data_IF_930576875146
#
_entry.id   IF_930576875146
#
_cell.length_a   1.000
_cell.length_b   1.000
_cell.length_c   1.000
_cell.angle_alpha   90.00
_cell.angle_beta   90.00
_cell.angle_gamma   90.00
#
_symmetry.space_group_name_H-M   'P 1'
#
loop_
_entity.id
_entity.type
_entity.pdbx_description
1 polymer ?
#
# COMPACT_ATOMS: atom_id res chain seq x y z
N UNK A 1 -82.42 23.46 -4.55
CA UNK A 1 -82.71 22.69 -5.95
C UNK A 1 -81.78 23.16 -7.28
N UNK A 2 -80.80 22.70 -7.48
CA UNK A 2 -80.25 22.64 -8.94
C UNK A 2 -78.95 22.46 -8.82
N UNK A 3 -77.89 20.86 -9.02
CA UNK A 3 -77.15 20.46 -8.94
C UNK A 3 -75.74 21.04 -9.14
N UNK A 4 -74.53 21.07 -8.10
CA UNK A 4 -73.05 20.84 -7.91
C UNK A 4 -72.54 20.05 -9.31
N UNK A 5 -72.25 20.46 -10.21
CA UNK A 5 -71.06 20.05 -10.67
C UNK A 5 -69.58 20.26 -10.02
N UNK A 6 -69.37 19.00 -10.43
CA UNK A 6 -67.71 18.69 -9.97
C UNK A 6 -66.26 19.10 -10.61
N UNK A 7 -65.51 19.87 -9.79
CA UNK A 7 -64.77 20.28 -10.55
C UNK A 7 -63.46 19.32 -10.97
N UNK A 8 -63.28 18.63 -12.12
CA UNK A 8 -62.28 17.57 -12.68
C UNK A 8 -60.25 18.49 -12.69
N UNK A 9 -59.63 17.99 -11.75
CA UNK A 9 -58.10 18.13 -11.56
C UNK A 9 -57.20 18.99 -12.82
N UNK A 10 -56.41 19.72 -12.56
CA UNK A 10 -55.89 20.44 -13.39
C UNK A 10 -54.44 19.47 -13.79
N UNK A 11 -54.31 18.84 -15.10
CA UNK A 11 -53.05 18.39 -15.26
C UNK A 11 -52.05 19.36 -15.09
N UNK A 12 -51.32 19.78 -14.43
CA UNK A 12 -50.38 20.75 -14.72
C UNK A 12 -48.68 19.62 -15.97
N UNK A 13 -48.69 19.78 -16.95
CA UNK A 13 -47.93 20.20 -17.86
C UNK A 13 -46.75 20.47 -17.30
N UNK A 14 -46.07 19.29 -16.38
CA UNK A 14 -44.54 19.12 -16.86
C UNK A 14 -43.43 19.07 -18.28
N UNK A 15 -43.26 20.32 -18.20
CA UNK A 15 -42.10 20.66 -19.50
C UNK A 15 -40.51 21.28 -18.31
N UNK A 16 -39.64 20.53 -18.84
CA UNK A 16 -38.41 20.52 -18.21
C UNK A 16 -37.52 19.41 -18.28
N UNK A 17 -37.05 18.79 -19.50
CA UNK A 17 -35.98 19.01 -19.92
C UNK A 17 -34.85 18.33 -18.98
N UNK A 18 -34.60 16.94 -19.39
CA UNK A 18 -33.26 16.11 -18.66
C UNK A 18 -32.08 16.98 -19.43
N UNK A 19 -31.15 17.40 -18.07
CA UNK A 19 -29.70 18.03 -18.38
C UNK A 19 -29.06 16.78 -17.01
N UNK A 20 -28.95 15.85 -17.40
CA UNK A 20 -27.85 15.51 -16.67
C UNK A 20 -26.45 16.67 -16.91
N UNK A 21 -25.71 17.42 -16.22
CA UNK A 21 -24.59 18.28 -16.85
C UNK A 21 -23.28 17.31 -16.54
N UNK A 22 -23.02 16.98 -17.82
CA UNK A 22 -21.33 16.75 -18.06
C UNK A 22 -20.56 17.70 -16.94
N UNK A 23 -20.69 18.67 -16.62
CA UNK A 23 -20.12 19.54 -15.92
C UNK A 23 -19.87 19.16 -14.41
N UNK A 24 -20.86 18.32 -13.40
CA UNK A 24 -20.81 17.43 -12.38
C UNK A 24 -19.89 16.37 -12.50
N UNK A 25 -19.95 16.03 -13.72
CA UNK A 25 -19.42 14.20 -13.51
C UNK A 25 -17.74 14.45 -13.62
N UNK A 26 -17.43 16.49 -14.63
CA UNK A 26 -16.15 16.45 -15.03
C UNK A 26 -15.79 16.94 -13.43
N UNK A 27 -16.53 17.83 -12.92
CA UNK A 27 -16.18 18.32 -11.22
C UNK A 27 -15.90 17.31 -10.30
N UNK A 28 -16.59 16.43 -10.66
CA UNK A 28 -16.88 14.83 -9.70
C UNK A 28 -15.03 14.14 -10.14
N UNK A 29 -14.94 14.31 -11.48
CA UNK A 29 -13.79 13.59 -11.77
C UNK A 29 -12.40 14.51 -11.65
N UNK A 30 -12.58 15.75 -11.70
CA UNK A 30 -11.90 16.83 -10.91
C UNK A 30 -11.19 16.74 -9.65
N UNK A 31 -12.22 16.66 -8.97
CA UNK A 31 -12.06 16.20 -7.08
C UNK A 31 -11.59 14.91 -7.17
N UNK A 32 -12.16 13.99 -7.85
CA UNK A 32 -11.23 12.53 -8.01
C UNK A 32 -9.77 12.64 -7.91
N UNK A 33 -9.12 13.34 -8.92
CA UNK A 33 -7.88 13.36 -9.37
C UNK A 33 -7.02 14.34 -8.14
N UNK A 34 -7.40 15.17 -7.85
CA UNK A 34 -6.94 16.22 -7.06
C UNK A 34 -6.83 15.65 -5.34
N UNK A 35 -7.53 14.61 -5.40
CA UNK A 35 -6.99 13.86 -3.97
C UNK A 35 -5.69 12.89 -4.03
N UNK A 36 -5.40 12.40 -5.24
CA UNK A 36 -3.83 11.63 -4.85
C UNK A 36 -3.30 12.67 -5.60
N UNK A 37 -3.11 13.98 -6.06
CA UNK A 37 -2.00 15.30 -6.73
C UNK A 37 -2.17 16.18 -5.41
N UNK A 38 -2.80 15.54 -4.48
CA UNK A 38 -2.84 16.61 -3.32
C UNK A 38 -2.39 15.94 -1.89
N UNK A 39 -1.90 14.40 -2.17
CA UNK A 39 -1.55 13.89 -1.07
C UNK A 39 -0.01 13.62 -1.32
N UNK A 40 1.23 14.18 -0.54
CA UNK A 40 2.37 14.29 -0.58
C UNK A 40 2.92 12.68 0.86
N UNK A 41 3.50 11.90 0.41
CA UNK A 41 3.89 11.26 1.43
C UNK A 41 5.27 11.61 2.35
N UNK A 42 5.48 12.45 1.84
CA UNK A 42 6.25 13.10 3.06
C UNK A 42 6.23 14.13 3.96
N UNK A 43 5.05 14.50 3.54
CA UNK A 43 4.67 15.48 4.31
C UNK A 43 3.40 14.70 5.67
N UNK A 44 3.73 13.58 5.16
CA UNK A 44 2.67 12.79 6.53
C UNK A 44 3.69 12.17 7.74
N UNK A 45 3.25 12.99 8.87
CA UNK A 45 4.54 12.51 10.17
C UNK A 45 4.12 10.95 10.60
N UNK A 46 2.94 10.42 10.12
CA UNK A 46 2.88 8.78 10.33
C UNK A 46 3.29 8.15 9.35
N UNK A 47 4.09 8.93 8.50
CA UNK A 47 4.92 8.01 7.22
C UNK A 47 6.48 8.29 7.79
N UNK A 48 6.59 6.64 7.66
CA UNK A 48 8.35 6.87 7.83
C UNK A 48 8.94 6.26 7.01
N UNK A 49 9.48 7.37 6.12
CA UNK A 49 10.39 6.88 4.65
C UNK A 49 11.79 6.11 5.19
N UNK A 50 12.22 5.66 4.21
CA UNK A 50 13.32 4.49 4.46
C UNK A 50 14.55 5.59 4.23
N UNK A 51 15.21 6.01 4.54
CA UNK A 51 16.41 6.74 4.42
C UNK A 51 16.75 6.59 3.44
N UNK A 52 16.69 5.02 2.78
CA UNK A 52 18.05 4.64 1.59
C UNK A 52 17.47 4.96 0.21
N UNK A 53 16.35 5.40 0.14
CA UNK A 53 16.21 5.85 -1.35
C UNK A 53 16.76 7.21 -1.60
N UNK A 54 17.83 7.88 -1.81
CA UNK A 54 18.76 8.51 -1.99
C UNK A 54 18.17 8.79 -3.47
N UNK A 55 17.39 10.07 -3.81
CA UNK A 55 17.03 10.57 -5.60
C UNK A 55 18.32 11.62 -5.93
N UNK A 56 18.71 10.99 -6.35
CA UNK A 56 19.89 11.62 -7.54
C UNK A 56 19.53 12.35 -8.31
N UNK A 57 19.11 13.58 -7.44
CA UNK A 57 18.88 14.91 -8.48
C UNK A 57 19.73 15.74 -8.68
N UNK A 58 20.39 14.92 -10.39
CA UNK A 58 21.15 15.96 -11.26
C UNK A 58 20.28 16.40 -11.99
N UNK A 59 19.42 17.53 -11.30
CA UNK A 59 19.23 18.57 -12.43
C UNK A 59 20.14 19.50 -13.08
N UNK A 60 20.60 19.43 -13.88
CA UNK A 60 21.60 20.51 -15.08
C UNK A 60 20.24 21.50 -15.26
N UNK A 61 20.47 22.41 -14.34
CA UNK A 61 19.90 24.05 -14.16
C UNK A 61 20.57 24.70 -15.57
N UNK A 62 20.36 24.39 -16.48
CA UNK A 62 20.48 25.77 -17.87
C UNK A 62 20.04 27.10 -17.19
N UNK A 63 21.20 28.07 -17.00
CA UNK A 63 20.44 29.09 -16.24
C UNK A 63 20.89 30.10 -17.84
N UNK A 64 19.52 30.29 -18.01
CA UNK A 64 19.60 31.86 -19.10
C UNK A 64 18.92 32.87 -17.99
N UNK A 65 19.79 33.93 -17.64
CA UNK A 65 18.95 34.90 -17.74
C UNK A 65 20.14 36.38 -18.08
N UNK A 66 20.04 37.27 -18.88
CA UNK A 66 20.12 38.73 -18.97
C UNK A 66 21.44 39.01 -18.26
N UNK A 67 22.34 39.25 -19.04
CA UNK A 67 22.99 41.18 -18.98
C UNK A 67 22.43 42.02 -18.14
N UNK A 68 22.93 43.12 -17.22
CA UNK A 68 23.82 43.74 -17.73
C UNK A 68 24.65 44.34 -16.54
N UNK A 69 25.90 44.28 -16.68
CA UNK A 69 26.37 45.77 -16.16
C UNK A 69 26.79 46.09 -14.14
N UNK A 70 27.57 45.54 -13.85
CA UNK A 70 28.25 46.85 -12.46
C UNK A 70 29.33 47.01 -12.47
N UNK A 71 30.05 48.51 -12.71
CA UNK A 71 31.10 48.86 -13.14
C UNK A 71 31.36 49.97 -12.03
N UNK A 72 32.56 50.03 -11.01
CA UNK A 72 33.48 50.72 -10.33
C UNK A 72 32.42 51.59 -9.35
N UNK A 73 33.18 51.55 -8.16
CA UNK A 73 34.00 52.38 -7.05
C UNK A 73 33.47 53.27 -6.06
N UNK A 74 33.81 53.20 -4.88
CA UNK A 74 33.11 53.57 -3.75
C UNK A 74 33.96 54.89 -3.50
N UNK A 75 33.30 56.61 -3.27
CA UNK A 75 33.91 57.38 -2.77
C UNK A 75 32.91 58.15 -2.19
N UNK A 76 33.51 58.51 -0.52
CA UNK A 76 32.35 59.15 0.21
C UNK A 76 31.84 60.47 -0.27
N UNK A 77 30.49 61.14 0.07
CA UNK A 77 30.25 61.96 0.17
C UNK A 77 29.16 62.20 1.13
N UNK A 78 28.91 63.02 2.37
CA UNK A 78 27.64 63.15 3.40
C UNK A 78 26.62 64.47 2.30
N UNK A 79 25.21 64.15 2.84
CA UNK A 79 24.35 64.84 2.95
C UNK A 79 22.94 64.36 3.62
N UNK A 80 22.57 65.31 4.45
CA UNK A 80 21.32 65.03 5.35
C UNK A 80 20.16 65.03 4.25
N UNK A 81 18.81 64.36 4.90
CA UNK A 81 17.86 65.06 5.45
C UNK A 81 16.60 63.79 5.62
N UNK A 82 15.52 64.03 6.87
CA UNK A 82 13.94 63.91 6.60
C UNK A 82 14.06 62.14 6.81
N UNK A 83 13.91 62.00 8.05
CA UNK A 83 12.89 61.35 8.70
C UNK A 83 11.17 61.20 7.83
N UNK A 84 11.35 60.00 7.76
CA UNK A 84 9.73 59.63 7.44
C UNK A 84 9.34 58.44 8.26
N UNK A 85 8.16 58.74 8.69
CA UNK A 85 7.87 57.61 9.75
C UNK A 85 6.51 56.80 8.69
N UNK A 86 7.06 55.82 8.90
CA UNK A 86 6.67 54.01 8.03
C UNK A 86 6.43 53.31 9.13
N UNK A 87 5.59 52.91 10.19
CA UNK A 87 4.90 52.45 11.01
C UNK A 87 5.36 50.48 9.69
N UNK A 88 6.04 49.74 9.94
CA UNK A 88 5.76 48.31 9.10
C UNK A 88 4.61 47.61 9.88
N UNK A 89 3.31 47.98 9.82
CA UNK A 89 2.42 47.05 9.82
C UNK A 89 3.18 45.53 9.60
N UNK A 90 3.53 44.76 10.90
CA UNK A 90 3.97 43.26 10.54
C UNK A 90 2.20 42.88 9.93
N UNK A 91 2.78 42.12 9.12
CA UNK A 91 1.94 41.18 8.20
C UNK A 91 1.43 39.92 8.90
N UNK A 92 0.96 39.48 10.03
CA UNK A 92 0.61 38.52 11.15
C UNK A 92 -0.07 37.66 9.80
N UNK A 93 0.72 36.50 9.33
CA UNK A 93 0.32 35.06 8.24
C UNK A 93 0.04 34.65 9.48
N UNK A 94 -1.43 34.68 9.50
CA UNK A 94 -2.50 34.03 10.34
C UNK A 94 -2.48 32.83 9.88
N UNK A 95 -1.66 31.83 10.72
CA UNK A 95 -2.27 30.08 10.37
C UNK A 95 -2.97 30.28 10.58
N UNK A 96 -4.16 29.84 9.22
CA UNK A 96 -4.86 29.12 9.15
C UNK A 96 -5.45 27.94 9.75
N UNK A 97 -6.27 27.81 10.60
CA UNK A 97 -6.58 26.31 11.81
C UNK A 97 -6.72 25.64 10.19
N UNK A 98 -6.25 24.38 10.16
CA UNK A 98 -6.57 23.49 9.00
C UNK A 98 -7.61 22.96 8.64
N UNK A 99 -8.17 23.24 8.05
CA UNK A 99 -9.49 22.60 7.34
C UNK A 99 -10.27 21.07 7.78
N UNK A 100 -11.21 20.54 8.30
CA UNK A 100 -11.14 19.21 8.94
C UNK A 100 -10.74 18.37 7.47
N UNK A 101 -10.01 17.26 7.82
CA UNK A 101 -9.58 16.30 6.87
C UNK A 101 -10.98 15.92 6.13
N UNK A 102 -11.19 15.23 5.10
CA UNK A 102 -12.08 14.65 4.29
C UNK A 102 -11.69 13.22 4.89
N UNK A 103 -12.75 12.40 4.79
CA UNK A 103 -12.71 10.48 4.72
C UNK A 103 -12.24 10.12 3.55
N UNK A 104 -11.60 10.72 2.20
CA UNK A 104 -11.67 10.31 1.45
C UNK A 104 -10.04 10.59 0.94
N UNK A 105 -9.30 11.55 2.17
CA UNK A 105 -8.24 12.19 2.38
C UNK A 105 -7.56 11.14 3.47
N UNK A 106 -8.51 10.44 4.84
CA UNK A 106 -8.08 10.00 5.14
C UNK A 106 -7.62 8.64 4.97
N UNK A 107 -8.63 8.38 4.32
CA UNK A 107 -8.49 7.20 3.26
C UNK A 107 -7.24 6.87 2.58
N UNK A 108 -7.13 7.70 1.77
CA UNK A 108 -5.49 7.45 0.82
C UNK A 108 -4.52 8.04 1.76
N UNK A 109 -4.63 8.57 2.54
CA UNK A 109 -2.84 8.77 3.69
C UNK A 109 -3.08 7.31 4.27
N UNK A 110 -4.32 6.63 5.39
CA UNK A 110 -4.04 5.83 5.56
C UNK A 110 -3.44 4.21 4.56
N UNK A 111 -3.87 4.43 3.52
CA UNK A 111 -3.53 3.29 2.32
C UNK A 111 -4.76 2.34 2.40
N UNK A 112 -5.62 2.58 2.93
CA UNK A 112 -6.96 1.81 2.92
C UNK A 112 -7.18 1.15 1.73
N UNK A 113 -7.34 1.45 0.48
CA UNK A 113 -7.64 0.72 -0.29
C UNK A 113 -6.47 -0.55 -0.54
N UNK A 114 -5.64 0.35 -0.35
CA UNK A 114 -4.11 -0.64 -1.13
C UNK A 114 -4.56 -1.92 0.29
N UNK A 115 -4.69 -1.67 1.38
CA UNK A 115 -4.58 -2.44 2.60
C UNK A 115 -5.60 -3.62 2.18
N UNK A 116 -6.88 -3.21 2.52
CA UNK A 116 -7.65 -3.72 2.03
C UNK A 116 -7.70 -4.95 0.54
N UNK A 117 -7.27 -4.79 -0.49
CA UNK A 117 -6.75 -5.25 -1.27
C UNK A 117 -5.88 -6.35 -0.81
N UNK A 118 -4.93 -6.21 -0.48
CA UNK A 118 -4.04 -6.61 0.19
C UNK A 118 -3.86 -8.19 1.61
N UNK A 119 -4.88 -7.56 2.00
CA UNK A 119 -5.54 -8.21 2.92
C UNK A 119 -6.43 -9.29 2.64
N UNK A 120 -7.19 -8.68 1.79
CA UNK A 120 -8.31 -9.64 0.72
C UNK A 120 -7.98 -11.20 0.06
N UNK A 121 -6.12 -10.94 -0.03
CA UNK A 121 -5.70 -12.24 -0.66
C UNK A 121 -5.42 -13.76 0.01
N UNK A 122 -5.07 -13.04 1.51
CA UNK A 122 -5.68 -14.65 2.64
C UNK A 122 -6.69 -15.27 2.86
N UNK A 123 -7.90 -14.31 2.66
CA UNK A 123 -8.76 -15.47 2.54
C UNK A 123 -9.70 -15.85 1.50
N UNK A 124 -8.92 -15.03 0.54
CA UNK A 124 -8.99 -16.01 -0.83
C UNK A 124 -8.19 -17.64 -1.19
N UNK A 125 -6.86 -17.00 -0.72
CA UNK A 125 -6.01 -17.73 -1.11
C UNK A 125 -6.43 -19.58 -0.11
N UNK A 126 -6.78 -19.52 1.09
CA UNK A 126 -8.14 -20.16 2.09
C UNK A 126 -9.27 -20.31 1.06
N UNK A 127 -9.31 -19.72 0.83
CA UNK A 127 -10.47 -20.34 -0.22
C UNK A 127 -10.52 -21.00 -1.32
N UNK A 128 -9.41 -20.97 -1.78
CA UNK A 128 -8.98 -21.59 -2.87
C UNK A 128 -8.44 -22.76 -2.34
N UNK A 129 -7.54 -22.94 -1.20
CA UNK A 129 -7.44 -23.97 -0.47
C UNK A 129 -8.27 -25.17 -0.07
N UNK A 130 -9.87 -24.71 0.02
CA UNK A 130 -10.90 -25.15 0.35
C UNK A 130 -11.09 -26.12 -0.71
N UNK A 131 -11.64 -25.33 -1.74
CA UNK A 131 -11.55 -25.95 -2.87
C UNK A 131 -10.99 -27.03 -3.54
N UNK A 132 -9.96 -27.83 -2.64
CA UNK A 132 -8.76 -27.98 -3.70
C UNK A 132 -8.27 -28.06 -5.13
N UNK A 133 -7.93 -26.95 -5.27
CA UNK A 133 -7.34 -26.09 -5.91
C UNK A 133 -6.12 -26.52 -5.90
N UNK A 134 -5.03 -27.39 -6.99
CA UNK A 134 -3.92 -27.80 -6.55
C UNK A 134 -2.98 -26.60 -6.61
N UNK A 135 -1.77 -26.58 -6.74
CA UNK A 135 -1.05 -25.40 -6.59
C UNK A 135 -0.65 -25.21 -8.04
N UNK A 136 -0.74 -26.08 -9.40
CA UNK A 136 -0.67 -25.43 -10.78
C UNK A 136 -1.84 -25.32 -11.48
N UNK A 137 -2.66 -25.14 -10.52
CA UNK A 137 -3.96 -24.56 -11.24
C UNK A 137 -4.08 -22.82 -11.03
N UNK A 138 -3.39 -22.27 -9.77
CA UNK A 138 -2.86 -21.47 -9.25
C UNK A 138 -1.81 -20.91 -9.81
N UNK A 139 -0.87 -21.78 -9.99
CA UNK A 139 0.45 -21.01 -10.81
C UNK A 139 0.23 -20.31 -12.27
N UNK A 140 -0.60 -20.97 -12.88
CA UNK A 140 -0.76 -20.86 -14.50
C UNK A 140 -1.61 -19.49 -14.40
N UNK A 141 -2.80 -19.21 -13.70
CA UNK A 141 -3.48 -17.67 -13.84
C UNK A 141 -2.16 -16.80 -13.20
N UNK A 142 -1.82 -17.06 -12.10
CA UNK A 142 -1.24 -16.60 -11.69
C UNK A 142 0.09 -15.91 -11.96
N UNK A 143 1.16 -16.79 -13.04
CA UNK A 143 1.91 -16.43 -13.90
C UNK A 143 1.51 -15.86 -15.11
N UNK A 144 0.19 -15.84 -15.35
CA UNK A 144 -0.14 -14.94 -16.85
C UNK A 144 -0.51 -13.62 -15.77
N UNK A 145 -1.01 -13.40 -15.01
CA UNK A 145 -1.32 -12.69 -13.94
C UNK A 145 0.13 -11.16 -14.21
N UNK A 146 0.93 -12.03 -13.55
CA UNK A 146 2.39 -11.39 -13.37
C UNK A 146 3.05 -11.00 -14.12
N UNK A 147 3.04 -11.35 -15.90
CA UNK A 147 3.22 -11.18 -16.60
C UNK A 147 2.15 -9.83 -17.66
N UNK A 148 1.24 -9.98 -17.33
CA UNK A 148 0.47 -8.74 -17.51
C UNK A 148 0.90 -7.60 -16.59
N UNK A 149 0.89 -7.62 -15.10
CA UNK A 149 1.55 -6.83 -14.71
C UNK A 149 2.96 -6.24 -14.92
N UNK A 150 3.38 -7.32 -15.63
CA UNK A 150 5.03 -6.87 -15.42
C UNK A 150 5.07 -5.86 -17.02
N UNK A 151 3.81 -6.33 -18.50
CA UNK A 151 4.13 -5.74 -19.28
C UNK A 151 3.24 -4.32 -18.77
N UNK A 152 2.35 -3.88 -18.17
CA UNK A 152 1.99 -2.99 -17.89
C UNK A 152 2.82 -1.69 -17.48
N UNK A 153 3.61 -2.27 -16.47
CA UNK A 153 4.60 -1.58 -15.97
C UNK A 153 5.64 -1.01 -16.81
N UNK A 154 6.10 -2.41 -17.53
CA UNK A 154 7.23 -2.19 -18.58
C UNK A 154 6.70 -0.79 -19.66
N UNK A 155 5.49 -1.06 -20.28
CA UNK A 155 5.19 0.44 -20.95
C UNK A 155 5.14 1.86 -20.29
N UNK A 156 4.24 1.44 -19.21
CA UNK A 156 4.00 2.75 -18.07
C UNK A 156 5.06 3.60 -17.85
N UNK A 157 6.00 3.02 -17.60
CA UNK A 157 7.53 3.45 -17.12
C UNK A 157 8.10 4.13 -18.59
N UNK A 158 7.81 3.52 -19.76
CA UNK A 158 8.65 4.03 -21.06
C UNK A 158 7.62 4.79 -21.82
N UNK A 159 6.14 5.48 -21.58
CA UNK A 159 5.61 6.17 -21.99
C UNK A 159 4.84 7.29 -21.39
N UNK A 160 5.06 8.09 -21.20
CA UNK A 160 4.62 9.29 -19.92
C UNK A 160 3.10 9.90 -20.39
N UNK A 161 2.70 9.96 -21.59
CA UNK A 161 0.97 9.34 -21.39
C UNK A 161 0.08 8.55 -21.26
N UNK A 162 0.96 7.42 -21.50
CA UNK A 162 0.24 6.15 -21.19
C UNK A 162 0.20 5.67 -19.33
N UNK A 163 1.03 6.53 -18.65
CA UNK A 163 1.23 6.54 -17.32
C UNK A 163 0.65 7.62 -16.60
N UNK A 164 0.67 8.71 -17.64
CA UNK A 164 -0.62 9.38 -16.86
C UNK A 164 -2.20 9.02 -16.88
N UNK A 165 -2.87 8.20 -17.40
CA UNK A 165 -3.69 7.74 -17.67
C UNK A 165 -3.86 6.19 -16.92
N UNK A 166 -2.71 5.45 -16.34
CA UNK A 166 -2.91 4.63 -15.42
C UNK A 166 -2.54 5.07 -14.03
N UNK A 167 -2.08 6.17 -13.97
CA UNK A 167 -2.22 6.47 -12.26
C UNK A 167 -3.38 7.40 -12.16
N UNK A 168 -4.66 7.58 -12.91
CA UNK A 168 -5.53 8.16 -12.96
C UNK A 168 -6.79 7.12 -12.46
N UNK A 169 -6.44 6.07 -13.31
CA UNK A 169 -7.25 4.86 -12.75
C UNK A 169 -6.70 4.05 -12.10
N UNK A 170 -5.32 4.28 -11.55
CA UNK A 170 -4.75 3.14 -10.15
C UNK A 170 -4.32 3.82 -9.33
N UNK A 171 -4.36 5.18 -9.18
CA UNK A 171 -3.76 5.88 -8.31
C UNK A 171 -4.57 5.97 -6.62
N UNK A 172 -5.75 4.84 -6.32
CA UNK A 172 -6.09 5.23 -5.16
C UNK A 172 -5.72 4.43 -4.58
N UNK A 173 -4.87 2.93 -5.14
CA UNK A 173 -4.34 2.12 -4.78
C UNK A 173 -2.88 2.31 -4.71
N UNK A 174 -2.50 2.59 -5.69
CA UNK A 174 -0.55 2.70 -6.14
C UNK A 174 -0.16 3.80 -4.89
N UNK A 175 0.79 3.82 -4.80
CA UNK A 175 1.38 4.75 -4.00
C UNK A 175 2.26 5.85 -4.80
N UNK A 176 2.61 7.08 -4.11
CA UNK A 176 3.44 7.97 -5.32
C UNK A 176 4.49 7.44 -5.11
N UNK A 177 5.68 7.05 -4.73
CA UNK A 177 6.72 6.57 -5.16
C UNK A 177 6.69 5.34 -6.33
N UNK A 178 5.35 4.83 -6.87
CA UNK A 178 5.13 3.95 -7.67
C UNK A 178 4.68 4.42 -8.71
N UNK A 179 4.66 5.45 -8.85
CA UNK A 179 4.54 6.04 -10.13
C UNK A 179 5.60 6.60 -11.27
N UNK A 180 7.13 6.30 -10.58
CA UNK A 180 8.16 6.21 -11.53
C UNK A 180 8.84 5.07 -11.46
N UNK A 181 8.28 4.21 -10.34
CA UNK A 181 9.11 2.90 -9.89
C UNK A 181 8.33 1.80 -10.35
N UNK A 182 8.43 0.63 -10.67
CA UNK A 182 8.10 -0.98 -10.75
C UNK A 182 6.56 -0.79 -9.44
N UNK A 183 5.25 -1.13 -9.53
CA UNK A 183 4.51 -1.51 -8.69
C UNK A 183 4.48 -2.45 -7.68
N UNK A 184 4.66 -2.48 -6.42
CA UNK A 184 4.11 -3.46 -5.00
C UNK A 184 3.39 -4.54 -5.70
N UNK A 185 2.06 -4.51 -6.23
CA UNK A 185 1.47 -5.41 -6.84
C UNK A 185 2.12 -6.29 -7.78
N UNK A 186 3.36 -6.10 -8.55
CA UNK A 186 4.05 -6.94 -9.42
C UNK A 186 5.03 -7.30 -8.57
N UNK A 187 5.42 -7.10 -7.26
CA UNK A 187 6.33 -7.55 -6.62
C UNK A 187 5.60 -8.80 -5.51
N UNK A 188 4.48 -8.02 -4.99
CA UNK A 188 3.58 -9.12 -4.47
C UNK A 188 3.27 -10.61 -5.20
N UNK A 189 2.48 -10.66 -6.91
CA UNK A 189 2.78 -11.34 -8.03
C UNK A 189 3.69 -12.40 -7.86
N UNK A 190 5.22 -11.63 -8.12
CA UNK A 190 6.11 -12.20 -7.88
C UNK A 190 6.51 -12.92 -6.69
N UNK A 191 6.44 -12.37 -5.50
CA UNK A 191 6.23 -13.58 -4.21
C UNK A 191 5.84 -14.85 -4.27
N UNK A 192 4.58 -14.49 -4.55
CA UNK A 192 3.71 -15.46 -3.99
C UNK A 192 3.93 -16.70 -5.21
N UNK A 193 4.19 -16.39 -6.73
CA UNK A 193 4.77 -16.97 -7.89
C UNK A 193 6.25 -17.60 -7.40
N UNK A 194 7.17 -17.25 -6.63
CA UNK A 194 7.91 -17.70 -6.46
C UNK A 194 8.01 -19.09 -5.32
N UNK A 195 7.39 -18.96 -4.25
CA UNK A 195 6.52 -19.24 -3.34
C UNK A 195 6.08 -20.58 -3.60
N UNK A 196 5.37 -20.50 -4.47
CA UNK A 196 4.11 -21.43 -5.51
C UNK A 196 5.28 -22.48 -6.03
N UNK A 197 6.16 -21.77 -6.88
CA UNK A 197 7.21 -22.93 -7.75
C UNK A 197 8.00 -23.55 -6.63
N UNK A 198 8.66 -23.12 -5.60
CA UNK A 198 9.85 -23.63 -4.56
C UNK A 198 9.45 -24.38 -3.21
N UNK A 199 8.13 -23.91 -2.70
CA UNK A 199 7.31 -24.15 -1.49
C UNK A 199 6.26 -25.66 -1.45
N UNK A 200 6.19 -26.27 -0.24
CA UNK A 200 5.04 -26.99 -0.43
C UNK A 200 3.83 -26.64 0.18
N UNK A 201 2.55 -27.02 -0.41
CA UNK A 201 1.51 -26.44 -0.45
C UNK A 201 1.13 -25.79 0.79
N UNK A 202 1.48 -26.28 1.99
CA UNK A 202 1.15 -25.77 3.32
C UNK A 202 2.15 -24.29 3.71
N UNK A 203 3.48 -24.78 3.58
CA UNK A 203 4.28 -23.85 3.96
C UNK A 203 3.73 -22.63 2.79
N UNK A 204 3.58 -22.37 1.71
CA UNK A 204 3.41 -21.57 0.74
C UNK A 204 2.12 -21.07 0.46
N UNK A 205 0.78 -21.59 1.04
CA UNK A 205 -0.35 -21.24 1.72
C UNK A 205 0.16 -20.09 3.05
N UNK A 206 0.93 -20.47 4.18
CA UNK A 206 1.14 -19.76 5.23
C UNK A 206 1.67 -18.70 4.69
N UNK A 207 2.82 -18.68 3.73
CA UNK A 207 3.38 -17.33 3.26
C UNK A 207 2.44 -16.55 2.97
N UNK A 208 1.68 -16.68 2.05
CA UNK A 208 0.44 -15.79 1.56
C UNK A 208 -0.14 -15.63 2.78
N UNK A 209 -0.41 -15.95 3.51
CA UNK A 209 -1.19 -15.36 4.94
C UNK A 209 -0.32 -14.40 5.62
N UNK A 210 0.89 -14.85 5.84
CA UNK A 210 1.81 -14.26 6.36
C UNK A 210 2.05 -12.34 5.71
N UNK A 211 2.28 -12.69 4.36
CA UNK A 211 1.96 -11.45 3.16
C UNK A 211 1.11 -10.63 3.51
N UNK A 212 -0.38 -11.32 3.62
CA UNK A 212 -1.48 -10.75 3.15
C UNK A 212 -2.00 -10.47 4.83
N UNK A 213 -1.90 -11.05 5.90
CA UNK A 213 -2.33 -10.49 7.23
C UNK A 213 -1.41 -9.77 8.26
N UNK A 214 -0.11 -10.14 8.44
CA UNK A 214 1.23 -10.18 9.42
C UNK A 214 1.61 -8.60 9.07
N UNK A 215 2.22 -8.50 7.32
CA UNK A 215 2.37 -7.12 6.51
C UNK A 215 1.23 -6.44 7.02
N UNK A 216 0.15 -6.33 6.62
CA UNK A 216 -0.88 -5.41 7.12
C UNK A 216 -1.56 -4.97 8.61
N UNK A 217 -0.95 -6.35 9.26
CA UNK A 217 -0.71 -6.04 11.14
C UNK A 217 0.04 -4.98 11.04
N UNK A 218 1.89 -5.46 10.67
CA UNK A 218 3.04 -4.45 10.87
C UNK A 218 2.86 -2.81 10.63
N UNK A 219 2.06 -2.87 9.42
CA UNK A 219 2.05 -1.77 8.50
C UNK A 219 1.47 -0.93 9.21
N UNK A 220 -0.11 -1.32 10.09
CA UNK A 220 -0.67 -0.67 10.69
C UNK A 220 -0.62 -0.45 11.98
N UNK A 221 -0.58 -1.31 12.76
CA UNK A 221 0.15 -0.91 14.15
C UNK A 221 1.11 -0.63 13.90
N UNK A 222 2.20 -0.38 13.14
CA UNK A 222 3.52 0.27 13.33
C UNK A 222 3.37 2.06 12.86
N UNK A 223 2.43 2.01 11.80
CA UNK A 223 2.08 3.79 11.72
C UNK A 223 1.41 4.41 13.14
N UNK A 224 0.23 3.20 13.69
CA UNK A 224 -0.19 3.96 14.55
C UNK A 224 0.64 4.39 16.07
N UNK A 225 1.37 3.17 16.81
CA UNK A 225 2.59 3.05 17.44
C UNK A 225 3.45 2.96 17.54
N UNK A 226 4.44 3.26 16.25
CA UNK A 226 5.62 2.74 16.19
C UNK A 226 6.36 3.84 16.76
N UNK A 227 5.72 5.00 16.81
CA UNK A 227 6.57 6.38 17.52
C UNK A 227 6.65 6.02 18.93
N UNK A 228 6.30 5.26 19.32
CA UNK A 228 6.03 4.79 21.02
C UNK A 228 6.94 3.61 21.42
N UNK A 229 7.47 3.29 20.56
CA UNK A 229 8.40 1.72 20.42
C UNK A 229 9.65 2.00 19.59
N UNK A 230 11.01 1.48 20.34
CA UNK A 230 11.80 1.59 19.21
C UNK A 230 11.94 1.12 17.88
N UNK A 231 12.32 1.76 16.90
CA UNK A 231 12.75 1.25 15.62
C UNK A 231 13.48 -0.20 15.86
N UNK A 232 13.15 -1.29 15.10
CA UNK A 232 13.67 -2.38 14.24
C UNK A 232 14.93 -2.27 13.75
N UNK A 233 14.50 -1.19 12.56
CA UNK A 233 15.52 -0.93 11.66
C UNK A 233 14.91 -0.24 10.95
N UNK A 234 15.89 1.04 10.20
CA UNK A 234 15.02 2.51 9.49
C UNK A 234 13.24 1.70 9.23
N UNK A 235 12.48 2.48 9.14
CA UNK A 235 11.05 2.60 8.58
C UNK A 235 10.61 1.58 9.57
N UNK A 236 11.36 0.32 9.96
CA UNK A 236 10.37 -0.78 11.09
C UNK A 236 10.36 -0.45 12.68
N UNK A 237 9.23 -0.45 12.73
CA UNK A 237 9.57 -0.31 14.81
C UNK A 237 9.03 -1.61 15.08
N UNK A 238 9.41 -1.77 16.30
CA UNK A 238 9.07 -2.70 17.45
C UNK A 238 7.38 -2.87 17.17
N UNK A 239 6.49 -2.09 17.39
CA UNK A 239 5.35 -2.32 17.73
C UNK A 239 4.57 -3.51 16.54
N UNK A 240 5.60 -3.00 14.99
CA UNK A 240 4.87 -3.42 13.88
C UNK A 240 5.41 -4.78 13.76
N UNK A 241 6.76 -5.16 14.73
CA UNK A 241 7.19 -6.52 14.05
C UNK A 241 6.35 -7.49 15.23
N UNK A 242 5.89 -6.77 16.39
CA UNK A 242 5.27 -7.55 17.68
C UNK A 242 3.58 -7.96 17.22
N UNK A 243 2.94 -7.00 15.82
CA UNK A 243 2.01 -7.30 15.61
C UNK A 243 1.79 -8.34 14.37
N UNK A 244 3.17 -8.11 13.55
CA UNK A 244 3.78 -9.40 12.74
C UNK A 244 3.43 -10.78 13.20
N UNK A 245 4.56 -10.50 14.34
CA UNK A 245 4.80 -11.80 15.08
C UNK A 245 2.78 -12.85 15.73
N UNK A 246 2.60 -11.59 16.22
CA UNK A 246 0.82 -12.61 16.80
C UNK A 246 0.23 -12.76 15.75
N UNK A 247 0.16 -11.52 14.68
CA UNK A 247 -0.71 -12.54 13.27
C UNK A 247 -0.38 -14.02 12.84
N UNK A 248 1.30 -13.86 12.39
CA UNK A 248 1.55 -14.77 12.34
C UNK A 248 1.39 -16.19 13.44
N UNK A 249 1.39 -16.08 14.21
CA UNK A 249 1.09 -16.62 15.60
C UNK A 249 -0.65 -17.61 15.03
N UNK A 250 -1.54 -16.29 15.08
CA UNK A 250 -2.93 -16.69 14.96
C UNK A 250 -3.34 -17.16 13.68
N UNK A 251 -2.46 -16.78 12.69
CA UNK A 251 -2.70 -17.24 11.36
C UNK A 251 -2.21 -18.82 11.06
N UNK A 252 -0.98 -19.31 11.93
CA UNK A 252 -0.79 -20.66 12.04
C UNK A 252 -1.71 -21.29 12.70
N UNK A 253 -2.11 -20.53 14.02
CA UNK A 253 -3.50 -22.21 14.33
C UNK A 253 -4.56 -21.95 13.40
N UNK A 254 -4.94 -20.94 12.78
CA UNK A 254 -6.23 -21.05 11.77
C UNK A 254 -5.82 -22.28 11.08
N UNK A 255 -4.99 -21.86 10.12
CA UNK A 255 -4.04 -22.88 9.30
C UNK A 255 -4.18 -24.21 9.40
N UNK A 256 -2.69 -24.26 10.02
CA UNK A 256 -2.22 -25.92 10.53
C UNK A 256 -3.63 -26.33 11.70
N UNK A 257 -3.75 -25.86 12.73
CA UNK A 257 -4.86 -26.15 13.87
C UNK A 257 -6.45 -26.43 13.14
N UNK A 258 -6.79 -25.37 12.16
CA UNK A 258 -8.15 -25.61 11.78
C UNK A 258 -7.99 -25.96 10.13
N UNK A 259 -7.34 -25.34 9.26
CA UNK A 259 -7.67 -25.84 8.15
C UNK A 259 -7.20 -27.27 7.71
N UNK A 260 -5.71 -27.69 7.50
CA UNK A 260 -5.42 -28.65 7.62
C UNK A 260 -5.90 -29.68 8.56
N UNK A 261 -6.77 -29.80 9.48
CA UNK A 261 -7.39 -30.67 10.04
C UNK A 261 -8.81 -30.76 9.33
N UNK A 262 -9.81 -29.42 9.25
CA UNK A 262 -11.27 -29.83 8.74
C UNK A 262 -11.48 -30.22 7.62
N UNK A 263 -10.33 -29.82 6.80
CA UNK A 263 -9.93 -29.87 5.14
C UNK A 263 -9.30 -31.06 4.61
N UNK A 264 -8.63 -31.87 5.80
CA UNK A 264 -8.00 -32.52 5.59
C UNK A 264 -7.81 -33.45 4.42
N UNK A 265 -9.08 -33.65 3.64
CA UNK A 265 -9.54 -34.17 2.45
C UNK A 265 -9.33 -33.65 0.95
N UNK A 266 -8.79 -32.72 0.99
CA UNK A 266 -7.77 -31.44 -0.21
C UNK A 266 -6.47 -32.16 -0.15
N UNK A 267 -6.38 -32.62 1.16
CA UNK A 267 -4.52 -32.59 1.00
C UNK A 267 -3.82 -34.15 0.90
N UNK A 268 -3.33 -34.05 -0.46
CA UNK A 268 -2.54 -35.41 -1.23
C UNK A 268 -1.51 -35.55 -0.26
N UNK A 269 -0.97 -36.83 -0.23
CA UNK A 269 -0.03 -37.18 0.28
C UNK A 269 1.38 -36.59 0.02
N UNK A 270 1.70 -35.99 0.61
CA UNK A 270 3.17 -35.05 0.66
C UNK A 270 3.16 -33.51 0.55
N UNK A 271 1.25 -33.25 -0.02
CA UNK A 271 1.38 -31.43 0.15
C UNK A 271 1.76 -31.09 1.72
N UNK A 272 1.51 -31.44 2.58
CA UNK A 272 1.63 -30.84 4.70
C UNK A 272 2.99 -31.79 4.27
N UNK A 273 3.53 -30.22 4.38
CA UNK A 273 5.24 -30.92 4.66
C UNK A 273 4.95 -30.91 6.32
N UNK A 274 4.45 -30.14 7.30
CA UNK A 274 4.62 -29.79 8.89
C UNK A 274 3.85 -30.66 9.23
N UNK A 275 3.44 -31.74 9.88
CA UNK A 275 2.41 -32.28 10.71
C UNK A 275 3.13 -32.84 12.22
N UNK A 276 2.24 -32.72 13.09
CA UNK A 276 2.92 -33.04 14.25
C UNK A 276 3.53 -34.94 14.69
N UNK A 277 2.70 -35.36 13.71
CA UNK A 277 3.73 -36.75 13.83
C UNK A 277 4.86 -36.84 13.05
N UNK A 278 4.97 -35.66 12.05
CA UNK A 278 6.29 -35.55 11.06
C UNK A 278 7.56 -34.37 11.89
N UNK A 279 6.93 -34.17 13.03
CA UNK A 279 8.04 -33.17 13.24
C UNK A 279 7.75 -33.20 14.69
N UNK A 280 9.39 -32.98 14.94
CA UNK A 280 9.76 -32.93 16.54
C UNK A 280 9.07 -31.85 17.16
N UNK A 281 8.34 -30.52 16.62
CA UNK A 281 7.70 -29.95 16.59
C UNK A 281 6.49 -29.70 17.02
N UNK A 282 5.64 -29.62 18.20
CA UNK A 282 4.03 -29.50 18.65
C UNK A 282 3.52 -28.50 17.64
N UNK A 283 2.28 -28.50 17.38
CA UNK A 283 1.43 -26.94 16.76
C UNK A 283 2.13 -25.67 17.26
N UNK A 284 1.82 -25.91 19.12
CA UNK A 284 2.35 -24.40 19.39
C UNK A 284 3.89 -23.84 19.56
N UNK A 285 4.43 -24.54 19.67
CA UNK A 285 5.94 -24.38 19.66
C UNK A 285 6.31 -24.06 17.91
N UNK A 286 5.65 -24.55 16.96
CA UNK A 286 5.49 -24.02 15.60
C UNK A 286 4.65 -23.06 15.23
N UNK A 287 3.84 -22.97 15.72
CA UNK A 287 2.93 -21.70 15.77
C UNK A 287 3.89 -20.02 16.49
N UNK A 288 4.61 -20.66 17.33
CA UNK A 288 5.43 -19.01 18.06
C UNK A 288 6.41 -18.99 16.82
N UNK A 289 7.12 -20.09 16.56
CA UNK A 289 8.58 -20.18 15.21
C UNK A 289 7.96 -19.94 14.31
N UNK A 290 6.60 -19.82 13.88
CA UNK A 290 5.77 -19.16 12.63
C UNK A 290 5.60 -17.62 12.55
N UNK A 291 5.37 -16.91 14.01
CA UNK A 291 5.37 -15.75 14.41
C UNK A 291 6.84 -15.31 14.58
N UNK A 292 8.06 -15.73 14.91
CA UNK A 292 9.28 -15.44 14.72
C UNK A 292 9.21 -15.27 13.35
N UNK A 293 9.31 -16.13 12.40
CA UNK A 293 9.52 -16.36 11.09
C UNK A 293 8.58 -14.81 10.61
N UNK A 294 7.48 -14.62 10.89
CA UNK A 294 6.76 -13.52 10.46
C UNK A 294 7.37 -12.64 10.23
N UNK A 295 7.74 -11.95 12.09
CA UNK A 295 8.27 -10.59 12.29
C UNK A 295 9.84 -10.64 11.91
N UNK A 296 10.49 -11.66 12.01
CA UNK A 296 12.52 -11.52 10.83
C UNK A 296 12.01 -11.11 9.45
N UNK A 297 10.72 -11.64 8.91
CA UNK A 297 10.34 -11.46 7.49
C UNK A 297 9.83 -10.17 7.65
N UNK A 298 9.67 -9.58 8.25
CA UNK A 298 8.64 -8.38 8.29
C UNK A 298 9.95 -6.92 8.60
N UNK A 299 11.13 -7.37 9.47
CA UNK A 299 12.10 -6.41 10.04
C UNK A 299 13.36 -6.57 8.51
N UNK A 300 13.27 -7.64 8.07
CA UNK A 300 13.92 -7.61 6.86
C UNK A 300 14.32 -7.08 5.72
N UNK A 301 15.28 -5.84 5.71
CA UNK A 301 15.85 -4.87 4.34
C UNK A 301 16.97 -5.46 3.65
N UNK A 302 16.51 -5.87 2.21
CA UNK A 302 17.42 -7.03 1.74
C UNK A 302 18.09 -5.98 0.54
N UNK A 303 18.80 -4.74 0.14
CA UNK A 303 18.96 -4.10 -0.67
C UNK A 303 18.27 -3.45 -1.02
N UNK A 304 17.19 -2.51 -0.74
CA UNK A 304 16.09 -1.82 -1.26
C UNK A 304 14.92 -2.81 -2.36
N UNK A 305 15.18 -4.30 -2.35
CA UNK A 305 13.55 -4.96 -2.93
C UNK A 305 12.67 -5.08 -1.81
N UNK A 306 11.54 -4.78 -2.69
CA UNK A 306 10.02 -4.47 -2.20
C UNK A 306 9.47 -5.80 -1.22
N UNK A 307 9.09 -5.44 -0.20
CA UNK A 307 8.49 -6.20 0.96
C UNK A 307 7.45 -6.99 0.72
N UNK A 308 6.84 -6.84 -0.43
CA UNK A 308 5.90 -8.07 -0.98
C UNK A 308 6.43 -9.06 -1.94
N UNK A 309 7.64 -8.80 -2.03
CA UNK A 309 8.73 -9.97 -2.43
C UNK A 309 9.29 -10.58 -1.54
N UNK A 310 10.01 -10.00 -0.26
CA UNK A 310 11.25 -10.20 0.71
C UNK A 310 10.02 -11.43 1.32
N UNK A 311 8.91 -10.71 2.27
CA UNK A 311 8.31 -11.59 3.12
C UNK A 311 8.03 -12.89 2.99
N UNK A 312 7.04 -13.36 1.77
CA UNK A 312 6.77 -14.62 1.71
C UNK A 312 7.83 -15.27 1.45
N UNK A 313 9.02 -14.95 0.42
CA UNK A 313 9.98 -15.84 0.03
C UNK A 313 10.75 -16.09 1.39
N UNK A 314 11.15 -15.05 2.11
CA UNK A 314 11.87 -15.53 3.27
C UNK A 314 11.10 -16.16 4.67
N UNK A 315 9.49 -15.97 4.71
CA UNK A 315 9.40 -16.82 5.63
C UNK A 315 9.11 -17.81 5.12
N UNK A 316 8.72 -18.43 3.68
CA UNK A 316 9.12 -19.82 3.49
C UNK A 316 10.39 -20.50 3.45
N UNK A 317 11.63 -20.00 3.16
CA UNK A 317 12.95 -20.40 3.44
C UNK A 317 12.57 -20.60 4.66
N UNK A 318 12.47 -19.51 5.72
CA UNK A 318 12.48 -19.72 7.52
C UNK A 318 11.53 -20.85 7.79
N UNK A 319 10.26 -21.19 7.39
CA UNK A 319 9.83 -22.22 7.69
C UNK A 319 10.08 -23.69 7.41
N UNK A 320 10.34 -23.55 5.81
CA UNK A 320 10.91 -24.83 5.49
C UNK A 320 12.07 -25.46 5.97
N UNK A 321 13.13 -24.81 5.93
CA UNK A 321 14.28 -24.84 6.79
C UNK A 321 14.24 -25.57 8.69
N UNK A 322 12.76 -24.68 8.99
CA UNK A 322 12.58 -25.59 10.42
C UNK A 322 12.16 -26.44 10.57
N UNK A 323 11.00 -26.68 9.36
CA UNK A 323 10.23 -28.15 9.65
C UNK A 323 11.44 -28.99 8.86
N UNK A 324 12.02 -29.00 7.94
CA UNK A 324 13.26 -29.58 7.34
C UNK A 324 13.97 -30.24 8.62
N UNK A 325 14.61 -29.19 9.63
CA UNK A 325 15.67 -29.62 10.54
C UNK A 325 15.09 -30.70 11.61
N UNK A 326 13.80 -30.38 12.00
CA UNK A 326 12.69 -30.73 13.21
C UNK A 326 12.14 -32.05 12.34
N UNK A 327 12.29 -32.37 11.59
CA UNK A 327 11.61 -33.95 10.72
C UNK A 327 11.74 -35.42 11.37
N UNK A 328 11.05 -36.21 12.03
CA UNK A 328 11.30 -36.94 12.86
C UNK A 328 11.27 -38.53 11.37
#
# INVERSE_FOLDING_TARGET
>A
MSAPVTPQPQKTTAVGSGIGSPQLASIRKRLINASFDSYNEEDDPTFIADENTEVSDSEDSVSVISTDISLSDATDESVATKRGDLTEKGVSVGQSEPEPETWKQWMIRHEIPRKALHSSIGPFALYLYVLGCTMNQILYPLSALTLVLFLNDFIRLRYPGYNAVATRLFGVISRQSEIHGYNGTLFYALGVLMVFTSAPKDIAVMSVLLLSWADTAASTVGRLWGKYTPQVMPGKSLAGCIASFLTGVVSCYLFYGYFCNVYSYVNKPGDIFWTPDSSLMNLHVYAVATGVAASVSEAADIGGIDDNLIIPVLSAILLYGLVYATKV
#
